data_IF_279074109230
#
_entry.id   IF_279074109230
#
_cell.length_a   1.000
_cell.length_b   1.000
_cell.length_c   1.000
_cell.angle_alpha   90.00
_cell.angle_beta   90.00
_cell.angle_gamma   90.00
#
_symmetry.space_group_name_H-M   'P 1'
#
loop_
_entity.id
_entity.type
_entity.pdbx_description
1 polymer ?
#
# COMPACT_ATOMS: atom_id res chain seq x y z
N UNK A 1 92.77 17.20 -33.97
CA UNK A 1 92.36 17.70 -32.99
C UNK A 1 91.10 16.94 -32.26
N UNK A 2 90.94 15.49 -31.36
CA UNK A 2 90.22 14.98 -31.18
C UNK A 2 89.82 15.33 -30.09
N UNK A 3 87.93 15.57 -30.33
CA UNK A 3 87.48 15.76 -29.04
C UNK A 3 86.90 14.59 -28.08
N UNK A 4 87.50 14.40 -27.01
CA UNK A 4 87.10 13.46 -26.33
C UNK A 4 85.28 13.79 -25.88
N UNK A 5 84.17 12.89 -25.79
CA UNK A 5 83.29 13.07 -25.30
C UNK A 5 83.35 12.40 -24.09
N UNK A 6 83.34 12.99 -22.82
CA UNK A 6 82.52 12.75 -21.56
C UNK A 6 80.65 11.95 -21.32
N UNK A 7 80.60 10.73 -21.07
CA UNK A 7 79.55 10.11 -21.05
C UNK A 7 79.43 10.40 -19.24
N UNK A 8 78.31 10.96 -18.85
CA UNK A 8 77.61 10.94 -17.40
C UNK A 8 76.40 9.90 -17.39
N UNK A 9 76.85 9.13 -16.88
CA UNK A 9 75.76 7.94 -16.49
C UNK A 9 75.39 8.40 -15.05
N UNK A 10 74.14 8.93 -15.20
CA UNK A 10 72.98 9.38 -13.99
C UNK A 10 72.54 7.54 -14.08
N UNK A 11 72.75 7.13 -12.22
CA UNK A 11 71.90 5.81 -12.14
C UNK A 11 71.20 6.32 -11.35
N UNK A 12 69.58 6.41 -11.66
CA UNK A 12 68.73 6.48 -10.97
C UNK A 12 68.34 5.28 -9.98
N UNK A 13 68.51 5.69 -9.08
CA UNK A 13 68.07 4.45 -8.06
C UNK A 13 66.36 5.16 -7.57
N UNK A 14 65.52 4.34 -8.36
CA UNK A 14 64.10 4.18 -7.68
C UNK A 14 63.84 3.25 -6.29
N UNK A 15 63.58 4.40 -5.59
CA UNK A 15 62.87 3.72 -4.58
C UNK A 15 61.78 3.06 -4.52
N UNK A 16 61.24 1.60 -5.00
CA UNK A 16 60.07 1.17 -4.75
C UNK A 16 59.52 1.36 -3.40
N UNK A 17 58.50 2.46 -3.40
CA UNK A 17 57.68 2.51 -2.37
C UNK A 17 56.63 1.28 -2.40
N UNK A 18 56.37 0.52 -1.63
CA UNK A 18 54.84 -0.51 -2.10
C UNK A 18 53.69 0.51 -1.90
N UNK A 19 52.96 0.85 -3.12
CA UNK A 19 51.96 1.21 -2.59
C UNK A 19 50.87 0.36 -1.81
N UNK A 20 50.57 0.26 -0.33
CA UNK A 20 49.64 -0.05 -0.12
C UNK A 20 48.24 -0.23 -1.07
N UNK A 21 47.97 -1.66 -1.15
CA UNK A 21 46.68 -1.92 -2.03
C UNK A 21 45.37 -1.80 -1.43
N UNK A 22 45.30 -0.58 -1.46
CA UNK A 22 43.72 -0.02 -0.62
C UNK A 22 42.62 -1.17 -1.04
N UNK A 23 42.66 -2.29 0.12
CA UNK A 23 41.74 -3.06 0.00
C UNK A 23 40.02 -2.02 -0.90
N UNK A 24 40.09 -2.95 -2.41
CA UNK A 24 38.54 -2.37 -2.67
C UNK A 24 37.68 -2.76 -1.90
N UNK A 25 36.89 -1.54 -1.32
CA UNK A 25 35.66 -1.47 -0.12
C UNK A 25 34.40 -2.02 -0.93
N UNK A 26 34.55 -3.58 -0.98
CA UNK A 26 33.29 -4.14 -2.13
C UNK A 26 31.99 -3.70 -1.34
N UNK A 27 31.24 -2.66 -2.56
CA UNK A 27 30.18 -2.29 -2.09
C UNK A 27 29.19 -3.21 -2.57
N UNK A 28 28.73 -3.82 -1.39
CA UNK A 28 27.38 -5.06 -1.87
C UNK A 28 26.35 -3.80 -2.26
N UNK A 29 25.82 -4.19 -3.63
CA UNK A 29 24.31 -3.77 -3.44
C UNK A 29 23.29 -3.76 -2.41
N UNK A 30 22.76 -2.62 -2.01
CA UNK A 30 22.14 -2.46 -1.22
C UNK A 30 20.59 -3.76 -0.62
N UNK A 31 20.53 -4.65 0.40
CA UNK A 31 19.23 -5.50 0.15
C UNK A 31 17.89 -4.82 -0.24
N UNK A 32 16.89 -5.17 -0.88
CA UNK A 32 15.95 -4.44 -1.35
C UNK A 32 14.41 -5.28 -0.81
N UNK A 33 13.35 -5.19 -0.30
CA UNK A 33 12.12 -5.52 -0.12
C UNK A 33 11.21 -4.51 -1.17
N UNK A 34 10.57 -4.99 -1.98
CA UNK A 34 9.06 -4.92 -2.58
C UNK A 34 8.07 -5.03 -2.23
N UNK A 35 7.38 -4.06 -1.71
CA UNK A 35 5.99 -3.69 -0.95
C UNK A 35 4.90 -3.06 -2.05
N UNK A 36 3.88 -3.57 -2.49
CA UNK A 36 2.55 -3.20 -3.02
C UNK A 36 1.55 -2.99 -2.36
N UNK A 37 0.97 -1.50 -2.26
CA UNK A 37 -0.11 -1.32 -1.47
C UNK A 37 -1.71 -1.04 -2.36
N UNK A 38 -2.44 -1.73 -2.53
CA UNK A 38 -3.69 -1.22 -3.19
C UNK A 38 -4.69 -0.29 -2.73
N UNK A 39 -5.60 0.35 -3.00
CA UNK A 39 -6.92 1.13 -2.66
C UNK A 39 -8.12 -0.33 -1.90
N UNK A 40 -9.25 0.26 -1.38
CA UNK A 40 -10.17 -0.24 -0.85
C UNK A 40 -10.49 -1.64 -1.46
N UNK A 41 -10.62 -2.45 -0.91
CA UNK A 41 -10.80 -3.98 -1.53
C UNK A 41 -12.34 -4.45 -0.64
N UNK A 42 -13.41 -4.69 -1.06
CA UNK A 42 -14.99 -5.24 -0.46
C UNK A 42 -14.66 -6.52 -1.82
N UNK A 43 -14.36 -7.61 -0.64
CA UNK A 43 -14.32 -8.85 -1.40
C UNK A 43 -15.92 -9.12 -0.94
N UNK A 44 -16.99 -9.00 -1.73
CA UNK A 44 -18.05 -9.65 -1.13
C UNK A 44 -19.18 -8.06 -1.45
N UNK A 45 -20.63 -7.96 -0.87
CA UNK A 45 -21.72 -7.36 -1.67
C UNK A 45 -22.34 -7.23 0.14
N UNK A 46 -22.86 -5.47 -0.34
CA UNK A 46 -23.97 -5.33 0.45
C UNK A 46 -25.15 -5.97 0.16
N UNK A 47 -26.22 -6.81 1.21
CA UNK A 47 -27.36 -7.36 1.19
C UNK A 47 -28.04 -7.49 0.28
N UNK A 48 -28.66 -5.75 0.30
CA UNK A 48 -29.27 -5.50 -1.36
C UNK A 48 -28.74 -5.50 -2.34
N UNK A 49 -27.42 -5.65 -2.97
CA UNK A 49 -27.28 -6.28 -3.90
C UNK A 49 -27.27 -7.67 -4.25
N UNK A 50 -27.65 -8.70 -3.45
CA UNK A 50 -27.81 -9.86 -3.25
C UNK A 50 -28.62 -10.69 -4.76
N UNK A 51 -27.96 -11.35 -5.12
CA UNK A 51 -28.92 -12.07 -6.72
C UNK A 51 -29.33 -10.93 -7.94
N UNK A 52 -28.48 -9.58 -7.90
CA UNK A 52 -28.34 -8.72 -8.81
C UNK A 52 -27.63 -9.44 -9.56
N UNK A 53 -27.77 -9.35 -11.39
CA UNK A 53 -26.66 -9.91 -12.27
C UNK A 53 -25.43 -8.82 -12.17
N UNK A 54 -25.39 -7.34 -11.72
CA UNK A 54 -24.72 -6.58 -11.60
C UNK A 54 -24.00 -6.55 -10.28
N UNK A 55 -24.02 -7.12 -9.41
CA UNK A 55 -23.22 -7.52 -7.99
C UNK A 55 -21.83 -8.33 -8.56
N UNK A 56 -21.02 -8.19 -7.00
CA UNK A 56 -19.83 -8.35 -7.23
C UNK A 56 -19.79 -10.15 -7.06
N UNK A 57 -21.01 -10.57 -6.59
CA UNK A 57 -20.79 -12.32 -6.58
C UNK A 57 -21.15 -12.76 -8.10
N UNK A 58 -22.23 -11.75 -8.76
CA UNK A 58 -22.68 -12.32 -9.95
C UNK A 58 -21.43 -12.69 -11.23
N UNK A 59 -20.51 -11.54 -11.03
CA UNK A 59 -19.28 -11.65 -11.70
C UNK A 59 -18.45 -12.46 -11.46
N UNK A 60 -18.01 -12.89 -9.98
CA UNK A 60 -17.30 -14.19 -9.56
C UNK A 60 -17.87 -15.19 -10.01
N UNK A 61 -18.98 -15.45 -10.09
CA UNK A 61 -19.71 -16.47 -10.86
C UNK A 61 -19.86 -16.98 -12.29
N UNK A 62 -19.86 -15.35 -12.94
CA UNK A 62 -19.96 -16.03 -14.09
C UNK A 62 -17.84 -16.08 -14.60
N UNK A 63 -17.36 -15.34 -14.30
CA UNK A 63 -16.06 -15.08 -14.97
C UNK A 63 -14.72 -16.19 -13.50
N UNK A 64 -15.45 -16.50 -12.58
CA UNK A 64 -14.37 -17.27 -11.67
C UNK A 64 -13.98 -16.40 -10.53
N UNK A 65 -13.13 -17.37 -10.05
CA UNK A 65 -11.99 -16.62 -8.66
C UNK A 65 -10.79 -15.65 -9.23
N UNK A 66 -10.60 -16.07 -9.75
CA UNK A 66 -9.29 -14.95 -10.22
C UNK A 66 -9.27 -13.54 -11.25
N UNK A 67 -10.96 -13.49 -11.58
CA UNK A 67 -11.15 -12.28 -12.49
C UNK A 67 -11.07 -11.16 -11.85
N UNK A 68 -11.38 -11.19 -10.07
CA UNK A 68 -11.27 -9.19 -10.17
C UNK A 68 -9.87 -9.35 -9.85
N UNK A 69 -8.65 -9.63 -10.01
CA UNK A 69 -7.35 -9.38 -9.83
C UNK A 69 -6.54 -10.11 -11.18
N UNK A 70 -7.25 -10.72 -12.49
CA UNK A 70 -6.65 -11.03 -13.43
C UNK A 70 -5.64 -10.18 -13.98
N UNK A 71 -5.84 -9.27 -14.22
CA UNK A 71 -5.19 -7.86 -15.12
C UNK A 71 -4.11 -7.09 -14.17
N UNK A 72 -4.01 -7.63 -12.88
CA UNK A 72 -2.75 -6.69 -11.82
C UNK A 72 -2.08 -7.51 -11.53
N UNK A 73 -2.34 -9.15 -11.28
CA UNK A 73 -1.79 -10.68 -10.33
C UNK A 73 -0.44 -10.53 -11.16
N UNK A 74 0.14 -9.90 -11.63
CA UNK A 74 1.37 -10.11 -12.70
C UNK A 74 2.67 -9.53 -11.91
N UNK A 75 1.97 -8.17 -11.72
CA UNK A 75 2.51 -7.11 -10.81
C UNK A 75 2.98 -7.55 -9.26
N UNK A 76 1.86 -8.11 -8.60
CA UNK A 76 1.77 -8.48 -7.30
C UNK A 76 3.09 -10.04 -7.06
N UNK A 77 3.34 -10.93 -8.55
CA UNK A 77 3.80 -11.77 -8.31
C UNK A 77 4.76 -11.56 -8.31
N UNK A 78 5.42 -9.85 -8.74
CA UNK A 78 7.06 -9.64 -9.02
C UNK A 78 7.26 -8.97 -7.72
N UNK A 79 6.55 -8.58 -6.49
CA UNK A 79 7.23 -7.78 -5.95
C UNK A 79 7.13 -9.10 -4.38
N UNK A 80 7.19 -8.73 -3.24
CA UNK A 80 8.02 -9.24 -1.97
C UNK A 80 6.45 -10.03 -1.33
N UNK A 81 5.59 -8.13 -1.02
CA UNK A 81 4.58 -8.53 -0.28
C UNK A 81 3.65 -7.67 -0.88
N UNK A 82 2.19 -7.97 -1.31
CA UNK A 82 1.29 -7.17 -1.68
C UNK A 82 0.13 -7.18 -0.19
N UNK A 83 -0.01 -6.10 -0.19
CA UNK A 83 -1.18 -5.39 0.99
C UNK A 83 -2.07 -4.86 0.86
N UNK A 84 -3.49 -5.23 0.76
CA UNK A 84 -4.87 -4.90 0.94
C UNK A 84 -5.22 -4.14 2.13
N UNK A 85 -6.63 -3.00 1.82
CA UNK A 85 -7.35 -3.29 2.97
C UNK A 85 -8.86 -3.83 2.80
N UNK A 86 -8.63 -5.15 3.04
CA UNK A 86 -10.23 -5.89 3.16
C UNK A 86 -11.29 -4.95 4.08
N UNK A 87 -11.85 -4.25 3.57
CA UNK A 87 -13.36 -3.54 3.27
C UNK A 87 -14.31 -4.30 3.66
N UNK A 88 -14.41 -5.06 4.51
CA UNK A 88 -15.93 -6.10 4.83
C UNK A 88 -15.41 -7.39 5.35
N UNK A 89 -16.34 -8.11 5.52
CA UNK A 89 -16.08 -9.37 6.27
C UNK A 89 -15.89 -10.67 5.05
N UNK A 90 -15.74 -11.84 5.23
CA UNK A 90 -15.67 -13.37 5.01
C UNK A 90 -15.96 -14.06 5.73
N UNK A 91 -17.53 -14.32 6.04
CA UNK A 91 -18.65 -14.69 6.34
C UNK A 91 -19.72 -15.37 5.64
N UNK A 92 -19.96 -16.60 5.97
CA UNK A 92 -20.86 -17.20 5.13
C UNK A 92 -22.43 -17.43 6.12
N UNK A 93 -22.48 -16.32 6.90
CA UNK A 93 -24.32 -16.45 7.51
C UNK A 93 -24.74 -15.00 7.35
N UNK A 94 -25.70 -14.43 7.38
CA UNK A 94 -26.45 -13.05 7.28
C UNK A 94 -26.88 -12.79 9.24
N UNK A 95 -26.47 -14.02 9.77
CA UNK A 95 -26.39 -13.29 10.95
C UNK A 95 -25.54 -12.31 11.60
N UNK A 96 -25.97 -11.55 12.41
CA UNK A 96 -25.22 -10.60 13.08
C UNK A 96 -24.75 -8.97 12.68
N UNK A 97 -25.57 -8.87 11.32
CA UNK A 97 -25.63 -7.93 10.11
C UNK A 97 -26.29 -6.68 11.43
N UNK A 98 -24.56 -5.80 11.38
CA UNK A 98 -24.40 -4.46 11.74
C UNK A 98 -26.19 -3.43 11.81
N UNK A 99 -26.36 -2.74 11.99
CA UNK A 99 -27.80 -1.56 11.77
C UNK A 99 -27.35 -0.09 11.09
N UNK A 100 -26.66 -0.87 9.72
CA UNK A 100 -25.86 0.69 8.88
C UNK A 100 -26.42 0.31 7.52
N UNK A 101 -26.46 1.51 7.36
CA UNK A 101 -26.98 1.26 5.39
C UNK A 101 -26.67 0.52 4.58
N UNK A 102 -24.99 0.27 5.25
CA UNK A 102 -24.05 -0.46 4.11
C UNK A 102 -23.39 -1.38 5.26
N UNK A 103 -23.41 -2.61 4.97
CA UNK A 103 -23.06 -3.99 5.25
C UNK A 103 -22.51 -4.94 4.53
N UNK A 104 -21.00 -5.20 4.17
CA UNK A 104 -20.30 -5.46 3.54
C UNK A 104 -19.71 -7.02 3.80
N UNK A 105 -20.16 -8.28 3.10
CA UNK A 105 -19.83 -9.70 3.02
C UNK A 105 -19.85 -10.33 2.02
N UNK A 106 -18.61 -11.23 1.99
CA UNK A 106 -18.05 -12.05 0.75
C UNK A 106 -18.14 -13.55 1.63
N UNK A 107 -18.10 -14.72 1.07
CA UNK A 107 -17.96 -15.85 1.04
C UNK A 107 -16.10 -16.39 0.90
N UNK A 108 -16.72 -16.93 2.25
CA UNK A 108 -15.46 -17.21 2.97
C UNK A 108 -14.19 -18.29 1.39
N UNK A 109 -14.80 -18.45 0.71
CA UNK A 109 -14.03 -19.02 0.22
C UNK A 109 -13.43 -18.06 -0.93
N UNK A 110 -13.92 -16.87 -0.92
CA UNK A 110 -13.20 -15.73 -1.70
C UNK A 110 -11.63 -15.24 -1.04
N UNK A 111 -11.23 -15.64 -0.15
CA UNK A 111 -9.82 -15.96 0.37
C UNK A 111 -8.97 -16.52 -1.02
N UNK A 112 -9.67 -17.39 -1.96
CA UNK A 112 -9.20 -18.15 -2.66
C UNK A 112 -8.61 -16.78 -3.99
N UNK A 113 -9.11 -15.59 -3.68
CA UNK A 113 -8.91 -14.58 -5.08
C UNK A 113 -7.68 -14.15 -4.46
N UNK A 114 -7.58 -13.74 -3.09
CA UNK A 114 -5.95 -13.69 -2.71
C UNK A 114 -5.03 -14.54 -2.77
N UNK A 115 -5.00 -15.41 -2.94
CA UNK A 115 -4.18 -16.71 -2.82
C UNK A 115 -3.89 -16.94 -4.32
N UNK A 116 -4.16 -16.34 -5.27
CA UNK A 116 -4.41 -16.49 -6.97
C UNK A 116 -3.88 -15.55 -7.07
N UNK A 117 -3.72 -14.33 -6.43
CA UNK A 117 -3.31 -13.04 -6.85
C UNK A 117 -1.91 -12.49 -6.69
N UNK A 118 -1.61 -14.08 -5.45
CA UNK A 118 -0.24 -13.85 -4.52
C UNK A 118 -0.29 -11.90 -3.30
N UNK A 119 -1.48 -12.43 -3.06
CA UNK A 119 -1.65 -11.64 -1.93
C UNK A 119 -1.32 -11.64 -0.06
N UNK A 120 -0.62 -11.65 0.24
CA UNK A 120 -0.36 -12.37 1.63
C UNK A 120 -0.55 -11.20 2.64
N UNK A 121 -0.98 -9.97 2.68
CA UNK A 121 -1.72 -9.30 3.62
C UNK A 121 -2.60 -8.52 3.70
N UNK A 122 -3.39 -8.45 4.87
CA UNK A 122 -4.86 -7.49 4.92
C UNK A 122 -4.86 -6.72 6.13
N UNK A 123 -5.47 -5.10 6.21
CA UNK A 123 -5.32 -4.95 7.49
C UNK A 123 -7.13 -4.98 7.31
N UNK A 124 -7.30 -5.07 8.55
CA UNK A 124 -8.75 -5.34 8.72
C UNK A 124 -9.32 -3.92 9.83
N UNK A 125 -8.00 -2.95 9.87
CA UNK A 125 -8.22 -1.66 11.04
C UNK A 125 -9.65 -0.85 10.32
N UNK A 126 -10.65 -1.08 9.78
CA UNK A 126 -11.47 -0.01 9.26
C UNK A 126 -12.61 -0.34 9.50
N UNK A 127 -14.09 0.54 8.86
CA UNK A 127 -15.24 0.66 9.28
C UNK A 127 -16.08 -0.44 9.15
N UNK A 128 -15.73 -1.26 8.53
CA UNK A 128 -16.37 -2.70 7.52
C UNK A 128 -16.63 -4.04 8.07
N UNK A 129 -14.58 -4.46 8.96
CA UNK A 129 -14.37 -5.30 9.63
C UNK A 129 -15.32 -5.80 10.47
N UNK A 130 -16.43 -5.04 11.22
CA UNK A 130 -17.65 -5.36 12.32
C UNK A 130 -19.16 -5.41 11.40
N UNK A 131 -19.00 -5.62 10.05
CA UNK A 131 -20.26 -5.62 9.49
C UNK A 131 -21.59 -6.51 9.79
N UNK A 132 -20.92 -8.03 9.91
CA UNK A 132 -21.47 -9.23 11.07
C UNK A 132 -21.17 -9.48 12.43
N UNK A 133 -20.71 -8.57 12.96
CA UNK A 133 -20.75 -8.60 14.60
C UNK A 133 -18.91 -9.11 14.59
N UNK A 134 -18.70 -9.88 15.58
CA UNK A 134 -17.71 -10.30 16.45
C UNK A 134 -17.39 -11.81 15.79
N UNK A 135 -18.51 -12.34 15.16
CA UNK A 135 -18.58 -13.33 14.24
C UNK A 135 -18.30 -13.40 12.91
N UNK A 136 -18.56 -12.67 12.17
CA UNK A 136 -18.16 -12.13 10.83
C UNK A 136 -16.66 -11.13 10.64
N UNK A 137 -16.33 -10.52 12.20
CA UNK A 137 -14.68 -10.64 11.87
C UNK A 137 -13.43 -11.45 12.51
N UNK A 138 -14.49 -12.16 13.57
CA UNK A 138 -13.35 -13.71 13.55
C UNK A 138 -13.40 -14.65 12.51
N UNK A 139 -14.75 -15.12 11.71
CA UNK A 139 -14.96 -15.80 10.34
C UNK A 139 -13.50 -15.71 9.29
N UNK A 140 -13.46 -13.62 9.14
CA UNK A 140 -12.58 -13.62 8.51
C UNK A 140 -11.27 -13.34 9.18
N UNK A 141 -10.70 -13.69 10.18
CA UNK A 141 -9.67 -13.46 11.10
C UNK A 141 -8.45 -14.82 10.65
N UNK A 142 -9.69 -16.26 11.01
CA UNK A 142 -9.49 -18.05 10.75
C UNK A 142 -9.15 -18.02 9.40
N UNK A 143 -10.24 -17.24 8.09
CA UNK A 143 -10.08 -17.65 7.16
C UNK A 143 -8.74 -17.19 6.39
N UNK A 144 -8.37 -15.97 6.75
CA UNK A 144 -7.13 -15.85 6.57
C UNK A 144 -5.80 -16.61 6.94
N UNK A 145 -5.95 -16.96 8.57
CA UNK A 145 -4.84 -17.40 8.78
C UNK A 145 -4.85 -18.75 8.36
N UNK A 146 -6.23 -19.82 8.33
CA UNK A 146 -6.05 -20.94 7.67
C UNK A 146 -5.88 -21.24 6.29
N UNK A 147 -5.16 -19.97 5.64
CA UNK A 147 -4.94 -19.80 4.28
C UNK A 147 -3.18 -19.38 3.85
N UNK A 148 -2.47 -19.13 5.30
CA UNK A 148 -1.35 -18.42 5.10
C UNK A 148 -1.48 -16.90 4.94
N UNK A 149 -2.61 -15.99 4.88
CA UNK A 149 -2.64 -14.60 4.79
C UNK A 149 -2.65 -13.75 6.06
N UNK A 150 -1.28 -12.99 6.27
CA UNK A 150 -1.03 -12.25 7.35
C UNK A 150 -2.29 -10.76 7.07
N UNK A 151 -2.85 -10.84 8.78
CA UNK A 151 -4.03 -9.73 9.03
C UNK A 151 -3.20 -8.62 10.10
N UNK A 152 -3.19 -7.33 9.80
CA UNK A 152 -3.29 -6.60 11.39
C UNK A 152 -4.49 -5.95 11.10
N UNK A 153 -4.87 -5.10 12.70
CA UNK A 153 -5.44 -3.96 12.59
C UNK A 153 -6.98 -3.82 13.01
N UNK A 154 -7.12 -4.68 14.05
CA UNK A 154 -8.74 -4.98 14.64
C UNK A 154 -9.01 -4.48 15.52
N UNK A 155 -9.82 -3.68 15.92
CA UNK A 155 -10.23 -2.58 17.08
C UNK A 155 -10.69 -3.12 18.01
N UNK A 156 -11.57 -4.49 18.02
CA UNK A 156 -12.59 -3.98 19.22
C UNK A 156 -12.02 -4.53 20.58
N UNK A 157 -10.85 -5.50 20.45
CA UNK A 157 -10.20 -6.13 21.94
C UNK A 157 -9.07 -5.81 22.17
N UNK A 158 -8.36 -5.86 20.79
CA UNK A 158 -6.86 -6.02 20.82
C UNK A 158 -6.21 -5.24 19.45
N UNK A 159 -5.57 -4.33 18.90
CA UNK A 159 -5.15 -4.15 17.50
C UNK A 159 -3.63 -5.16 17.24
N UNK A 160 -3.87 -5.88 16.50
CA UNK A 160 -3.05 -7.34 16.04
C UNK A 160 -1.97 -6.62 15.54
N UNK A 161 -1.11 -6.26 15.05
CA UNK A 161 0.19 -6.07 13.96
C UNK A 161 0.52 -7.29 13.54
N UNK A 162 0.99 -6.85 12.41
CA UNK A 162 1.53 -8.01 11.62
C UNK A 162 3.21 -7.89 11.38
N UNK A 163 3.80 -8.72 11.11
CA UNK A 163 5.23 -8.58 10.76
C UNK A 163 5.84 -9.43 9.91
N UNK A 164 6.21 -8.48 8.35
CA UNK A 164 6.50 -9.59 7.66
C UNK A 164 8.67 -9.37 7.74
N UNK A 165 9.16 -10.57 7.45
CA UNK A 165 10.32 -11.00 7.59
C UNK A 165 10.72 -11.60 6.83
N UNK A 166 11.57 -11.00 5.20
CA UNK A 166 12.99 -11.50 4.98
C UNK A 166 14.21 -11.03 4.56
N UNK A 167 15.25 -11.77 4.33
CA UNK A 167 16.46 -11.84 4.28
C UNK A 167 16.91 -11.35 5.91
N UNK A 168 16.23 -11.65 7.03
CA UNK A 168 16.62 -11.02 8.42
C UNK A 168 15.94 -9.86 8.91
N UNK A 169 15.24 -9.04 7.75
CA UNK A 169 14.78 -7.96 7.95
C UNK A 169 13.05 -7.99 8.35
N UNK A 170 12.68 -6.95 8.71
CA UNK A 170 11.36 -7.04 10.12
C UNK A 170 10.75 -5.80 9.38
N UNK A 171 9.57 -5.91 9.01
CA UNK A 171 9.14 -5.02 8.64
C UNK A 171 7.40 -5.03 9.32
N UNK A 172 7.20 -3.95 10.21
CA UNK A 172 5.86 -4.14 10.97
C UNK A 172 4.56 -3.39 9.92
N UNK A 173 3.51 -3.82 10.29
CA UNK A 173 2.43 -2.82 10.00
C UNK A 173 1.56 -3.15 11.02
N UNK A 174 0.88 -1.69 11.39
CA UNK A 174 -0.46 -1.40 12.14
C UNK A 174 -1.51 -0.62 10.99
N UNK A 175 -2.53 -1.03 11.76
CA UNK A 175 -3.88 -0.20 11.40
C UNK A 175 -4.79 0.39 12.49
N UNK A 176 -5.54 0.98 12.18
CA UNK A 176 -6.92 1.90 13.02
C UNK A 176 -7.61 2.48 11.70
N UNK A 177 -9.11 2.46 12.60
CA UNK A 177 -9.99 3.13 11.92
C UNK A 177 -9.91 4.73 12.70
N UNK A 178 -10.29 5.33 11.78
CA UNK A 178 -10.30 7.20 12.39
C UNK A 178 -11.39 6.91 13.78
N UNK A 179 -12.59 6.94 13.74
CA UNK A 179 -13.51 7.27 14.17
C UNK A 179 -13.08 6.40 15.84
N UNK A 180 -12.22 5.02 16.22
CA UNK A 180 -11.91 4.64 17.03
C UNK A 180 -11.16 5.14 17.32
N UNK A 181 -10.15 5.72 17.17
CA UNK A 181 -8.86 6.00 17.43
C UNK A 181 -8.70 6.91 19.14
N UNK A 182 -9.90 7.93 19.14
CA UNK A 182 -9.94 9.12 20.45
C UNK A 182 -9.98 7.78 21.49
N UNK A 183 -10.68 7.05 21.52
CA UNK A 183 -10.95 5.99 22.43
C UNK A 183 -10.26 5.05 23.16
N UNK A 184 -9.74 4.97 22.02
CA UNK A 184 -8.20 3.57 21.73
C UNK A 184 -7.06 3.96 21.77
N UNK A 185 -6.74 5.32 21.69
CA UNK A 185 -5.45 5.76 21.32
C UNK A 185 -4.25 4.35 22.51
N UNK A 186 -4.71 3.92 23.61
CA UNK A 186 -3.63 2.80 24.56
C UNK A 186 -3.63 2.00 23.52
N UNK A 187 -4.88 1.69 22.52
CA UNK A 187 -4.31 0.03 21.73
C UNK A 187 -3.48 0.19 20.77
N UNK A 188 -3.69 1.69 20.12
CA UNK A 188 -2.71 2.07 19.26
C UNK A 188 -1.37 2.38 19.51
N UNK A 189 -0.67 3.22 20.37
CA UNK A 189 0.25 2.58 21.01
C UNK A 189 0.68 1.56 21.68
N UNK A 190 0.25 0.57 22.21
CA UNK A 190 0.45 -0.80 22.27
C UNK A 190 0.96 -1.71 21.15
N UNK A 191 0.18 -1.33 19.95
CA UNK A 191 0.22 -2.01 18.83
C UNK A 191 2.30 -1.78 18.13
N UNK A 192 2.37 -0.41 18.33
CA UNK A 192 3.59 0.22 17.99
C UNK A 192 4.73 -0.22 19.25
N UNK A 193 4.32 -0.64 20.65
CA UNK A 193 5.23 -1.32 21.61
C UNK A 193 5.49 -2.70 21.13
N UNK A 194 4.46 -3.44 20.46
CA UNK A 194 4.50 -4.64 20.62
C UNK A 194 5.23 -4.79 19.02
N UNK A 195 5.78 -3.89 18.38
CA UNK A 195 6.54 -3.92 17.00
C UNK A 195 8.04 -3.43 17.63
N UNK A 196 7.82 -2.74 18.13
CA UNK A 196 9.53 -2.07 18.83
C UNK A 196 9.88 -3.49 19.57
N UNK A 197 9.32 -4.30 20.56
CA UNK A 197 9.44 -5.43 20.98
C UNK A 197 9.83 -6.55 20.65
N UNK A 198 9.33 -6.58 18.72
CA UNK A 198 9.84 -7.74 18.10
C UNK A 198 10.73 -7.27 16.54
N UNK A 199 11.68 -5.95 17.25
CA UNK A 199 12.48 -5.23 16.63
C UNK A 199 13.18 -5.30 15.44
N UNK A 200 11.37 -4.61 15.17
CA UNK A 200 11.51 -4.02 13.28
C UNK A 200 12.24 -3.29 12.96
N UNK A 201 12.63 -3.29 12.08
CA UNK A 201 13.67 -2.32 11.14
C UNK A 201 12.99 -1.24 10.75
N UNK A 202 11.41 -1.27 10.54
CA UNK A 202 10.32 -0.27 9.45
C UNK A 202 8.91 -1.12 10.47
N UNK A 203 8.24 0.24 10.39
CA UNK A 203 7.07 0.67 10.68
C UNK A 203 6.51 1.34 9.34
N UNK A 204 5.46 0.59 8.86
CA UNK A 204 4.08 0.85 7.73
C UNK A 204 2.61 1.42 9.17
N UNK A 205 2.62 2.72 9.04
CA UNK A 205 1.07 2.79 9.38
C UNK A 205 0.01 2.67 8.11
N UNK A 206 -1.21 2.01 8.24
CA UNK A 206 -2.25 1.91 7.57
C UNK A 206 -3.48 2.40 8.18
N UNK A 207 -3.41 3.32 8.09
CA UNK A 207 -4.80 3.76 8.86
C UNK A 207 -6.45 4.17 8.05
N UNK A 208 -7.05 3.68 8.05
CA UNK A 208 -8.45 3.97 7.41
C UNK A 208 -9.12 5.20 7.90
N UNK A 209 -8.86 6.47 7.27
CA UNK A 209 -9.32 7.66 7.61
C UNK A 209 -9.59 8.63 6.38
N UNK A 210 -10.21 9.59 6.91
CA UNK A 210 -10.47 11.18 6.06
C UNK A 210 -12.23 10.96 5.48
N UNK A 211 -12.85 12.15 4.73
CA UNK A 211 -13.97 12.07 4.56
C UNK A 211 -14.58 11.36 3.28
N UNK A 212 -15.16 10.56 3.31
CA UNK A 212 -15.76 9.90 1.53
C UNK A 212 -15.88 10.67 0.59
N UNK A 213 -15.29 10.32 -0.39
CA UNK A 213 -15.47 11.07 -1.74
C UNK A 213 -14.89 12.33 -1.78
N UNK A 214 -14.18 13.02 -0.94
CA UNK A 214 -13.10 14.49 -1.07
C UNK A 214 -11.88 14.07 -1.32
N UNK A 215 -11.53 14.80 -2.71
CA UNK A 215 -10.06 14.66 -3.23
C UNK A 215 -9.44 15.27 -2.78
N UNK A 216 -9.24 15.68 -1.16
CA UNK A 216 -8.47 16.69 -0.22
C UNK A 216 -8.10 15.90 1.06
N UNK A 217 -7.44 15.60 1.70
CA UNK A 217 -6.96 14.93 2.98
C UNK A 217 -7.71 16.33 4.10
N UNK A 218 -8.25 15.42 4.80
CA UNK A 218 -9.09 16.19 5.84
C UNK A 218 -7.96 16.88 6.75
N UNK A 219 -7.35 17.78 6.65
CA UNK A 219 -6.33 18.85 7.07
C UNK A 219 -6.85 19.17 8.51
N UNK A 220 -6.26 18.89 9.86
CA UNK A 220 -6.71 19.03 10.71
C UNK A 220 -7.53 18.47 11.25
N UNK A 221 -8.28 17.94 10.83
CA UNK A 221 -9.58 16.87 11.02
C UNK A 221 -9.23 15.35 11.61
N UNK A 222 -9.67 14.37 11.83
CA UNK A 222 -9.68 13.10 12.07
C UNK A 222 -8.54 12.35 11.20
N UNK A 223 -8.55 12.23 10.43
CA UNK A 223 -7.51 11.75 9.44
C UNK A 223 -5.68 12.42 9.31
N UNK A 224 -5.63 13.92 9.51
CA UNK A 224 -4.25 14.37 9.34
C UNK A 224 -3.95 14.11 11.38
N UNK A 225 -5.01 13.91 12.12
CA UNK A 225 -4.24 13.67 13.56
C UNK A 225 -4.26 12.54 14.01
N UNK A 226 -4.77 11.20 13.27
CA UNK A 226 -4.35 10.09 13.25
C UNK A 226 -2.89 9.56 12.47
N UNK A 227 -3.16 10.19 11.53
CA UNK A 227 -2.04 9.78 10.92
C UNK A 227 -1.04 10.53 11.38
N UNK A 228 -0.58 11.59 12.28
CA UNK A 228 -0.07 12.42 13.17
C UNK A 228 0.38 11.60 14.57
N UNK A 229 -0.60 11.13 14.54
CA UNK A 229 -0.20 10.12 15.79
C UNK A 229 0.72 9.35 15.74
N UNK A 230 0.03 8.00 14.41
CA UNK A 230 1.31 6.97 13.86
C UNK A 230 2.46 7.68 13.41
N UNK A 231 2.63 8.50 13.20
CA UNK A 231 4.00 9.62 13.17
C UNK A 231 4.61 9.80 14.32
N UNK A 232 3.62 10.40 15.40
CA UNK A 232 4.54 10.34 16.56
C UNK A 232 4.90 9.21 17.45
N UNK A 233 4.22 7.94 17.05
CA UNK A 233 4.33 6.57 17.88
C UNK A 233 5.90 5.80 16.81
N UNK A 234 6.08 6.59 15.65
CA UNK A 234 7.72 5.69 15.27
C UNK A 234 6.95 5.40 13.78
N UNK A 235 5.66 5.31 13.19
CA UNK A 235 6.00 5.42 12.02
C UNK A 235 6.76 6.01 10.66
N UNK A 236 7.38 5.07 9.98
CA UNK A 236 8.38 5.59 8.88
C UNK A 236 7.50 5.81 7.37
N UNK A 237 6.53 5.13 7.14
CA UNK A 237 5.66 5.24 5.78
C UNK A 237 4.33 4.77 6.39
N UNK A 238 3.56 6.03 5.98
CA UNK A 238 1.95 5.85 6.23
C UNK A 238 1.27 5.50 4.86
N UNK A 239 0.59 5.00 4.65
CA UNK A 239 -0.56 4.26 3.16
C UNK A 239 -2.31 4.40 3.64
N UNK A 240 -3.10 5.48 3.37
CA UNK A 240 -3.82 5.35 3.88
C UNK A 240 -5.41 5.04 3.28
N UNK A 241 -6.16 4.94 3.46
CA UNK A 241 -7.79 4.66 2.95
C UNK A 241 -8.92 4.73 3.01
N UNK A 242 -10.00 4.70 2.92
CA UNK A 242 -11.35 5.19 3.29
C UNK A 242 -11.94 6.10 2.43
N UNK A 243 -11.26 7.12 1.88
CA UNK A 243 -11.84 8.21 1.10
C UNK A 243 -12.70 7.94 -0.31
N UNK A 244 -12.23 7.02 -0.41
CA UNK A 244 -12.87 6.08 -2.11
C UNK A 244 -12.50 6.88 -3.18
N UNK A 245 -11.52 8.15 -3.15
CA UNK A 245 -10.73 8.52 -3.96
C UNK A 245 -9.64 8.73 -3.59
N UNK A 246 -8.82 9.08 -4.79
CA UNK A 246 -7.47 9.47 -4.95
C UNK A 246 -7.48 10.89 -4.13
N UNK A 247 -6.58 10.99 -2.99
CA UNK A 247 -5.99 11.77 -2.40
C UNK A 247 -4.80 12.43 -2.71
N UNK A 248 -3.89 13.60 -2.16
CA UNK A 248 -2.48 13.68 -2.68
C UNK A 248 -1.15 12.70 -2.05
N UNK A 249 -0.07 12.88 -1.72
CA UNK A 249 0.83 12.37 -1.63
C UNK A 249 2.23 13.50 -0.84
N UNK A 250 2.28 13.05 0.76
CA UNK A 250 3.23 14.02 1.03
C UNK A 250 4.35 13.31 1.11
N UNK A 251 5.58 14.30 1.05
CA UNK A 251 6.85 14.04 1.35
C UNK A 251 7.19 14.86 2.47
N UNK A 252 8.00 14.39 3.86
CA UNK A 252 8.47 15.11 4.92
C UNK A 252 9.74 14.87 5.85
N UNK A 253 10.84 14.91 5.01
CA UNK A 253 11.94 14.68 5.25
C UNK A 253 11.94 13.08 4.67
N UNK A 254 12.06 12.25 5.67
CA UNK A 254 12.47 10.98 5.24
C UNK A 254 10.98 9.84 5.07
N UNK A 255 10.01 10.35 5.57
CA UNK A 255 8.75 10.14 6.02
C UNK A 255 7.90 10.03 4.10
N UNK A 256 7.03 9.32 3.96
CA UNK A 256 6.57 9.25 2.53
C UNK A 256 4.59 8.99 3.41
N UNK A 257 3.81 10.30 3.22
CA UNK A 257 2.44 9.80 3.42
C UNK A 257 1.80 9.57 2.44
N UNK A 258 1.05 8.71 2.13
CA UNK A 258 -0.43 8.59 0.92
C UNK A 258 -1.71 8.71 1.44
N UNK A 259 -2.43 10.02 1.19
CA UNK A 259 -3.18 9.96 2.04
C UNK A 259 -4.90 9.34 1.64
N UNK A 260 -4.75 9.24 0.53
CA UNK A 260 -6.14 8.18 0.07
C UNK A 260 -5.63 7.72 -1.53
N UNK A 261 -6.08 6.16 -1.77
CA UNK A 261 -5.54 5.32 -2.98
C UNK A 261 -6.66 4.88 -3.81
N UNK A 262 -7.83 5.44 -2.94
CA UNK A 262 -9.06 5.41 -3.55
C UNK A 262 -9.24 4.08 -4.10
N UNK A 263 -11.05 3.58 -4.88
CA UNK A 263 -10.93 2.33 -4.44
C UNK A 263 -10.23 1.39 -5.92
N UNK A 264 -10.01 0.09 -5.18
CA UNK A 264 -9.70 -0.98 -5.98
C UNK A 264 -10.38 -2.00 -6.27
N UNK A 265 -10.87 -3.72 -6.08
CA UNK A 265 -11.60 -4.39 -5.88
C UNK A 265 -12.74 -4.41 -4.48
N UNK A 266 -13.99 -3.17 -5.51
CA UNK A 266 -14.67 -3.15 -4.75
C UNK A 266 -15.93 -3.37 -4.72
N UNK A 267 -15.97 -4.48 -4.31
CA UNK A 267 -17.53 -5.33 -4.57
C UNK A 267 -18.79 -4.57 -3.56
N UNK A 268 -18.74 -3.55 -2.98
CA UNK A 268 -19.85 -2.71 -1.88
C UNK A 268 -20.64 -1.61 -3.08
N UNK A 269 -19.88 -1.46 -4.07
CA UNK A 269 -20.94 -0.80 -5.28
C UNK A 269 -20.80 -1.13 -6.57
N UNK A 270 -22.14 -1.55 -6.84
CA UNK A 270 -22.49 -2.03 -8.30
C UNK A 270 -22.32 -1.16 -9.08
N UNK A 271 -22.59 0.21 -8.71
CA UNK A 271 -22.98 1.99 -9.45
C UNK A 271 -21.25 2.79 -9.07
N UNK A 272 -20.71 3.15 -10.09
CA UNK A 272 -19.98 4.02 -9.44
C UNK A 272 -20.54 4.87 -9.38
N UNK A 273 -19.72 5.94 -7.99
CA UNK A 273 -20.03 7.05 -7.21
C UNK A 273 -19.34 8.26 -7.95
N UNK A 274 -19.35 9.20 -7.79
CA UNK A 274 -18.69 10.52 -8.22
C UNK A 274 -17.95 11.17 -6.99
N UNK A 275 -16.82 11.56 -7.24
CA UNK A 275 -16.12 12.04 -5.76
C UNK A 275 -16.75 13.67 -5.50
N UNK A 276 -16.21 14.50 -4.92
CA UNK A 276 -16.89 15.63 -4.42
C UNK A 276 -16.62 16.71 -5.70
N UNK A 277 -15.84 16.48 -6.92
CA UNK A 277 -15.50 17.05 -7.89
C UNK A 277 -16.24 16.64 -9.30
N UNK A 278 -17.58 15.59 -9.05
CA UNK A 278 -17.94 14.68 -9.99
C UNK A 278 -17.80 13.84 -10.46
N UNK A 279 -16.28 13.57 -10.42
CA UNK A 279 -15.61 12.57 -11.18
C UNK A 279 -15.62 11.57 -10.56
N UNK A 280 -15.73 10.30 -11.41
CA UNK A 280 -15.78 9.10 -11.42
C UNK A 280 -14.62 8.19 -10.33
N UNK A 281 -15.48 8.10 -9.76
CA UNK A 281 -14.70 6.77 -8.53
C UNK A 281 -14.07 5.81 -8.90
N UNK A 282 -13.81 5.32 -9.85
CA UNK A 282 -12.83 3.60 -10.72
C UNK A 282 -11.70 4.18 -10.55
N UNK A 283 -11.22 5.12 -10.65
CA UNK A 283 -9.47 5.40 -10.67
C UNK A 283 -8.94 5.36 -9.35
N UNK A 284 -7.95 4.53 -9.43
CA UNK A 284 -7.20 4.11 -8.22
C UNK A 284 -5.58 4.09 -8.81
N UNK A 285 -4.31 3.54 -7.95
CA UNK A 285 -3.31 3.66 -8.50
C UNK A 285 -2.75 2.30 -7.59
N UNK A 286 -1.70 1.73 -7.74
CA UNK A 286 -1.12 0.87 -6.65
C UNK A 286 0.77 1.79 -6.60
N UNK A 287 0.44 1.49 -4.96
CA UNK A 287 1.57 2.30 -4.37
C UNK A 287 2.96 1.04 -4.46
N UNK A 288 4.16 0.85 -4.80
CA UNK A 288 5.13 0.13 -5.16
C UNK A 288 5.92 0.92 -4.68
N UNK A 289 6.74 0.23 -3.46
CA UNK A 289 7.40 0.70 -2.00
C UNK A 289 8.48 -0.51 -2.73
N UNK A 290 9.74 0.49 -2.94
CA UNK A 290 11.36 -0.60 -3.31
C UNK A 290 12.07 0.10 -1.83
N UNK A 291 11.86 -0.93 -0.99
CA UNK A 291 12.76 -0.33 0.51
C UNK A 291 13.78 -0.93 -0.09
N UNK A 292 15.15 -0.13 1.35
CA UNK A 292 16.13 -0.41 0.52
C UNK A 292 17.15 -0.64 1.91
N UNK A 293 17.60 -1.31 2.10
CA UNK A 293 18.99 -1.54 3.22
C UNK A 293 19.82 -1.90 2.96
N UNK A 294 20.97 -1.70 4.11
CA UNK A 294 22.15 -2.06 4.41
C UNK A 294 22.50 -3.97 4.26
N UNK A 295 23.68 -4.08 4.54
CA UNK A 295 24.15 -5.32 5.15
C UNK A 295 24.20 -5.83 6.64
N UNK A 296 24.24 -5.17 7.22
CA UNK A 296 23.46 -5.14 8.71
C UNK A 296 22.03 -5.28 8.75
N UNK A 297 21.01 -4.65 7.68
CA UNK A 297 19.40 -4.54 7.82
C UNK A 297 19.00 -2.80 8.52
N UNK A 298 20.06 -2.60 8.23
CA UNK A 298 19.88 -0.76 8.22
C UNK A 298 18.87 -0.25 7.42
N UNK A 299 17.53 0.39 7.54
CA UNK A 299 17.09 1.06 6.48
C UNK A 299 17.87 2.23 5.93
N UNK A 300 18.19 2.48 4.52
CA UNK A 300 18.83 3.44 3.71
C UNK A 300 18.04 4.36 3.20
N UNK A 301 16.12 3.86 3.02
CA UNK A 301 15.63 5.03 2.03
C UNK A 301 14.84 4.11 1.58
N UNK A 302 14.06 4.59 0.90
CA UNK A 302 13.17 4.25 -0.34
C UNK A 302 12.42 4.79 -1.37
N UNK A 303 12.34 4.54 -2.53
CA UNK A 303 11.89 5.06 -3.68
C UNK A 303 9.91 4.17 -3.85
N UNK A 304 9.37 4.88 -4.36
CA UNK A 304 7.71 5.06 -4.58
C UNK A 304 7.65 4.92 -6.09
N UNK A 305 7.34 3.97 -6.50
CA UNK A 305 6.65 3.44 -7.93
C UNK A 305 4.99 3.98 -7.71
N UNK A 306 4.50 5.22 -9.08
CA UNK A 306 2.97 4.96 -8.31
C UNK A 306 2.49 4.05 -10.46
N UNK A 307 1.87 3.27 -9.88
CA UNK A 307 1.16 2.79 -11.11
C UNK A 307 -0.27 2.68 -11.24
N UNK A 308 -0.20 3.65 -11.96
CA UNK A 308 -1.81 4.31 -12.56
C UNK A 308 -2.80 3.16 -12.58
N UNK A 309 -4.39 3.05 -11.72
CA UNK A 309 -5.02 1.68 -12.64
C UNK A 309 -6.36 2.42 -12.89
N UNK A 310 -7.26 1.75 -13.12
CA UNK A 310 -8.39 2.21 -13.91
C UNK A 310 -9.47 0.85 -13.93
N UNK A 311 -10.08 1.08 -13.03
CA UNK A 311 -11.49 -0.05 -12.57
C UNK A 311 -12.57 -0.52 -13.87
N UNK A 312 -12.46 -1.30 -14.66
CA UNK A 312 -12.91 -1.64 -15.74
C UNK A 312 -15.00 -1.28 -15.24
N UNK A 313 -15.35 -0.56 -16.52
CA UNK A 313 -16.30 -0.28 -15.79
C UNK A 313 -17.52 0.13 -17.51
N UNK A 314 -19.13 -0.34 -17.04
CA UNK A 314 -20.04 -0.51 -18.38
C UNK A 314 -20.89 0.70 -17.80
N UNK A 315 -21.66 1.06 -19.28
CA UNK A 315 -22.76 1.92 -19.20
C UNK A 315 -24.15 1.20 -18.87
N UNK A 316 -24.88 0.79 -18.18
CA UNK A 316 -26.45 0.56 -17.96
C UNK A 316 -27.32 1.45 -18.85
N UNK A 317 -28.71 0.96 -19.06
CA UNK A 317 -29.68 1.63 -20.06
C UNK A 317 -29.69 2.98 -19.86
N UNK A 318 -29.43 3.40 -18.17
CA UNK A 318 -29.83 4.94 -17.96
C UNK A 318 -28.80 5.76 -18.29
N UNK A 319 -27.16 5.36 -18.58
CA UNK A 319 -25.94 5.64 -19.06
C UNK A 319 -25.32 5.95 -17.76
N UNK A 320 -25.83 5.31 -16.54
CA UNK A 320 -24.58 5.59 -15.17
C UNK A 320 -23.62 4.06 -15.55
N UNK A 321 -22.15 4.54 -15.10
CA UNK A 321 -21.72 3.63 -14.75
C UNK A 321 -21.78 2.53 -14.05
N UNK A 322 -21.40 1.53 -14.60
CA UNK A 322 -21.46 0.22 -13.87
C UNK A 322 -19.88 -0.28 -13.18
N UNK A 323 -19.58 -0.83 -12.09
CA UNK A 323 -18.26 -1.32 -11.76
C UNK A 323 -18.43 -2.95 -12.02
N UNK A 324 -17.31 -2.87 -13.18
CA UNK A 324 -17.00 -4.50 -13.33
C UNK A 324 -16.23 -4.99 -12.31
N UNK A 325 -15.56 -4.65 -11.00
CA UNK A 325 -14.88 -4.92 -10.31
C UNK A 325 -13.42 -5.38 -10.75
N UNK A 326 -12.80 -4.99 -11.58
CA UNK A 326 -11.67 -5.95 -12.35
C UNK A 326 -10.92 -4.33 -12.60
N UNK A 327 -9.85 -4.16 -11.56
CA UNK A 327 -8.75 -2.93 -12.06
C UNK A 327 -7.97 -3.58 -12.92
N UNK A 328 -7.03 -2.64 -13.90
CA UNK A 328 -6.65 -3.15 -14.42
C UNK A 328 -5.37 -1.54 -15.06
N UNK A 329 -4.02 -1.94 -15.39
CA UNK A 329 -3.02 -0.71 -15.19
C UNK A 329 -3.52 0.26 -16.39
N UNK A 330 -3.77 1.33 -16.35
CA UNK A 330 -4.45 2.25 -17.32
C UNK A 330 -3.13 3.35 -17.96
N UNK A 331 -3.54 3.67 -18.94
CA UNK A 331 -2.60 3.99 -19.64
C UNK A 331 -3.16 5.29 -20.88
N UNK A 332 -2.16 5.80 -21.30
CA UNK A 332 -2.94 7.72 -21.78
C UNK A 332 -3.55 8.57 -20.86
N UNK A 333 -4.54 8.60 -21.42
CA UNK A 333 -5.21 9.47 -20.53
C UNK A 333 -6.06 9.10 -19.16
N UNK A 334 -5.92 7.84 -19.55
CA UNK A 334 -6.33 7.44 -18.14
C UNK A 334 -5.35 7.53 -17.08
N UNK A 335 -3.97 7.22 -17.19
CA UNK A 335 -2.94 7.55 -16.41
C UNK A 335 -2.41 9.15 -15.55
N UNK A 336 -3.06 9.52 -16.90
CA UNK A 336 -2.31 11.50 -16.76
C UNK A 336 -3.93 11.65 -15.82
N UNK A 337 -4.95 11.01 -15.86
CA UNK A 337 -5.97 11.45 -15.23
C UNK A 337 -5.54 10.82 -13.59
N UNK A 338 -4.98 9.77 -13.09
CA UNK A 338 -4.65 9.36 -11.88
C UNK A 338 -3.33 10.37 -11.44
N UNK A 339 -2.39 10.77 -12.47
CA UNK A 339 -1.46 11.34 -11.78
C UNK A 339 -1.42 12.67 -11.40
N UNK A 340 -2.55 13.16 -12.50
CA UNK A 340 -3.29 14.60 -11.94
C UNK A 340 -4.02 15.01 -10.52
N UNK A 341 -4.91 13.62 -10.06
CA UNK A 341 -5.66 13.19 -9.30
C UNK A 341 -4.55 13.43 -8.03
N UNK A 342 -3.64 12.84 -8.29
CA UNK A 342 -2.49 13.16 -6.58
C UNK A 342 -1.91 14.74 -6.75
N UNK A 343 -1.63 14.90 -7.89
CA UNK A 343 -1.04 16.51 -7.92
C UNK A 343 -1.64 17.66 -7.47
N UNK A 344 -3.03 17.29 -7.83
CA UNK A 344 -4.53 18.24 -7.34
C UNK A 344 -4.67 18.41 -5.88
N UNK A 345 -4.27 17.77 -5.29
CA UNK A 345 -4.41 17.74 -3.92
C UNK A 345 -3.21 18.17 -3.50
N UNK A 346 -3.14 19.34 -3.39
CA UNK A 346 -2.06 20.61 -2.25
C UNK A 346 -1.41 20.59 -1.24
N UNK A 347 -1.25 19.02 -0.98
CA UNK A 347 -0.38 19.11 0.28
C UNK A 347 0.96 19.54 0.02
N UNK A 348 1.24 20.09 1.30
CA UNK A 348 2.35 20.67 1.54
C UNK A 348 3.75 19.54 1.25
N UNK A 349 4.51 19.41 0.46
CA UNK A 349 5.20 18.57 0.18
C UNK A 349 5.82 18.38 -1.52
N UNK A 350 7.03 18.30 -1.74
CA UNK A 350 7.52 18.51 -3.24
C UNK A 350 7.24 16.78 -3.78
N UNK A 351 6.19 16.12 -4.07
CA UNK A 351 6.12 14.54 -4.78
C UNK A 351 7.49 14.97 -5.87
N UNK A 352 8.43 14.57 -6.14
CA UNK A 352 8.92 14.46 -7.43
C UNK A 352 9.06 13.30 -8.17
N UNK A 353 8.37 13.10 -9.04
CA UNK A 353 8.02 11.98 -9.76
C UNK A 353 8.46 11.99 -11.26
N UNK A 354 9.34 11.02 -11.54
CA UNK A 354 10.05 11.06 -13.30
C UNK A 354 8.36 11.15 -13.92
N UNK A 355 8.87 11.08 -15.44
CA UNK A 355 7.87 10.97 -16.42
C UNK A 355 7.14 9.88 -16.09
N UNK A 356 5.44 9.51 -16.29
CA UNK A 356 5.31 8.20 -16.39
C UNK A 356 5.74 7.47 -17.38
N UNK A 357 6.27 5.85 -17.25
CA UNK A 357 6.29 5.38 -18.62
C UNK A 357 5.69 3.77 -18.55
N UNK A 358 4.58 3.80 -19.76
CA UNK A 358 4.01 3.04 -19.71
C UNK A 358 4.28 1.25 -19.30
N UNK A 359 3.69 0.58 -18.26
CA UNK A 359 4.22 -0.79 -18.43
C UNK A 359 4.77 -0.69 -17.10
N UNK A 360 5.74 0.45 -16.64
CA UNK A 360 6.79 0.63 -15.67
C UNK A 360 5.94 1.60 -14.19
N UNK A 361 5.30 2.83 -14.64
CA UNK A 361 4.70 3.32 -13.58
C UNK A 361 5.20 4.78 -14.41
N UNK A 362 5.08 5.72 -12.63
CA UNK A 362 5.73 7.09 -12.22
C UNK A 362 6.81 7.14 -10.93
N UNK A 363 7.80 6.53 -11.41
CA UNK A 363 9.06 6.30 -9.84
C UNK A 363 9.17 8.15 -9.27
N UNK A 364 9.15 7.76 -7.96
CA UNK A 364 9.70 9.20 -6.78
C UNK A 364 11.06 8.83 -6.98
N UNK A 365 11.80 9.91 -7.10
CA UNK A 365 13.23 10.08 -6.94
C UNK A 365 13.21 9.53 -5.23
N UNK A 366 14.53 8.70 -5.24
CA UNK A 366 15.22 7.93 -3.93
C UNK A 366 14.82 8.79 -2.91
N UNK A 367 14.36 8.47 -1.95
CA UNK A 367 14.16 8.77 -0.22
C UNK A 367 15.07 8.47 0.58
N UNK A 368 16.06 9.37 1.01
CA UNK A 368 16.97 9.02 1.79
C UNK A 368 16.93 9.06 3.15
N UNK A 369 17.02 7.76 4.16
CA UNK A 369 16.25 7.50 5.22
C UNK A 369 17.21 8.43 6.22
N UNK A 370 16.65 9.20 7.14
CA UNK A 370 17.22 9.68 8.13
C UNK A 370 18.31 9.49 9.29
N UNK A 371 19.04 10.14 8.90
CA UNK A 371 20.99 9.82 9.67
C UNK A 371 20.99 9.47 11.12
N UNK A 372 19.79 9.72 11.61
CA UNK A 372 19.10 10.25 12.97
C UNK A 372 18.26 8.67 13.35
N UNK A 373 17.84 8.02 13.35
CA UNK A 373 17.34 6.59 13.69
C UNK A 373 18.27 6.13 14.63
#
# INVERSE_FOLDING_TARGET
MRRIAFLLTLILIGSCVPFAQADAVKYEAPKQIVITFTGDCTLGIDDRERGKATSFDAFVQQYGMDYPFEKVRDIFAQDDLTVINLEGTLYNSDVGRAKKTYAFRGDTSYVQMLKNASIEACSLGNNHSMDYGMAGLRSTMETLEANDIGWFGSENEFNQVFVYEKDGIKIGFVSMYEKSWWDKIGILSSAFEQLRAQNVDLIIGFPHAGIEYDVRYDRGGGQDKLIGKMLDFGADLIVCNHAHTIQGIKQEGDKTILWGLGNFVFGGNSKIKNNAMGEPTNYTYLAQFTLSFDENNKYLGHQLNIIPIVVATGKDKAGDLRNYYQPMPATGKDADFVLNAIKRDRTPGNLNLNPYVEGIGALQEFVPASIFR
#
